data_IF_197190461142
#
_entry.id   IF_197190461142
#
_cell.length_a   1.000
_cell.length_b   1.000
_cell.length_c   1.000
_cell.angle_alpha   90.00
_cell.angle_beta   90.00
_cell.angle_gamma   90.00
#
_symmetry.space_group_name_H-M   'P 1'
#
loop_
_entity.id
_entity.type
_entity.pdbx_description
1 polymer ?
#
# COMPACT_ATOMS: atom_id res chain seq x y z
N UNK A 1 -2.73 1.37 -3.94
CA UNK A 1 -2.80 -0.01 -4.97
C UNK A 1 -2.96 -1.12 -3.47
N UNK A 2 -3.49 -2.21 -3.79
CA UNK A 2 -3.57 -3.10 -2.80
C UNK A 2 -3.51 -4.64 -3.69
N UNK A 3 -2.74 -5.47 -3.49
CA UNK A 3 -2.67 -6.60 -4.55
C UNK A 3 -2.78 -8.06 -2.95
N UNK A 4 -3.93 -8.96 -3.48
CA UNK A 4 -4.26 -9.39 -2.82
C UNK A 4 -4.39 -10.92 -3.61
N UNK A 5 -3.21 -12.08 -2.97
CA UNK A 5 -2.91 -13.41 -3.44
C UNK A 5 -3.69 -14.76 -2.94
N UNK A 6 -3.75 -16.02 -3.48
CA UNK A 6 -4.52 -16.69 -3.32
C UNK A 6 -3.89 -18.06 -3.63
N UNK A 7 -3.70 -19.05 -2.70
CA UNK A 7 -3.34 -20.42 -3.19
C UNK A 7 -4.98 -21.05 -3.71
N UNK A 8 -4.81 -21.95 -4.84
CA UNK A 8 -6.22 -22.11 -5.48
C UNK A 8 -6.03 -23.88 -5.36
N UNK A 9 -7.27 -24.81 -4.67
CA UNK A 9 -6.70 -26.13 -4.85
C UNK A 9 -7.60 -26.67 -5.91
N UNK A 10 -7.02 -27.54 -6.64
CA UNK A 10 -7.78 -28.38 -8.28
C UNK A 10 -8.82 -28.61 -7.18
N UNK A 11 -9.74 -29.01 -8.10
CA UNK A 11 -11.04 -29.12 -8.21
C UNK A 11 -12.36 -28.27 -7.84
N UNK A 12 -12.54 -27.55 -7.30
CA UNK A 12 -12.95 -26.31 -6.92
C UNK A 12 -13.48 -25.66 -7.87
N UNK A 13 -14.84 -24.86 -7.62
CA UNK A 13 -15.21 -24.77 -8.72
C UNK A 13 -16.43 -23.19 -7.94
N UNK A 14 -16.45 -21.94 -8.71
CA UNK A 14 -16.96 -20.73 -8.38
C UNK A 14 -16.30 -20.23 -7.32
N UNK A 15 -15.05 -20.30 -6.91
CA UNK A 15 -14.11 -19.60 -6.00
C UNK A 15 -14.21 -18.53 -6.51
N UNK A 16 -14.42 -17.59 -4.78
CA UNK A 16 -14.57 -16.14 -5.02
C UNK A 16 -13.38 -15.39 -3.70
N UNK A 17 -12.32 -14.46 -4.53
CA UNK A 17 -11.76 -13.54 -3.70
C UNK A 17 -12.29 -12.26 -2.80
N UNK A 18 -12.78 -12.40 -2.01
CA UNK A 18 -13.86 -10.96 -0.86
C UNK A 18 -12.26 -9.89 -0.71
N UNK A 19 -12.49 -9.02 -0.90
CA UNK A 19 -11.41 -7.64 -0.28
C UNK A 19 -11.92 -6.35 0.33
N UNK A 20 -12.07 -6.41 1.75
CA UNK A 20 -12.48 -5.00 2.61
C UNK A 20 -11.24 -4.50 2.68
N UNK A 21 -11.85 -3.37 3.19
CA UNK A 21 -11.01 -1.81 3.63
C UNK A 21 -11.30 -1.55 5.41
N UNK A 22 -11.20 -2.08 6.38
CA UNK A 22 -11.87 -2.22 7.14
C UNK A 22 -10.40 -1.16 8.24
N UNK A 23 -11.50 -0.22 9.46
CA UNK A 23 -10.75 0.75 10.49
C UNK A 23 -10.97 0.26 11.59
N UNK A 24 -10.26 0.12 12.52
CA UNK A 24 -10.28 0.19 13.81
C UNK A 24 -10.04 1.50 14.93
N UNK A 25 -10.55 1.23 15.86
CA UNK A 25 -10.34 2.72 16.96
C UNK A 25 -11.27 3.67 16.64
N UNK A 26 -12.56 3.52 16.46
CA UNK A 26 -13.59 4.88 15.86
C UNK A 26 -14.45 4.65 17.17
N UNK A 27 -13.99 5.94 17.64
CA UNK A 27 -14.87 6.34 18.81
C UNK A 27 -16.55 6.97 18.37
N UNK A 28 -17.62 6.50 18.54
CA UNK A 28 -18.73 6.85 18.46
C UNK A 28 -19.45 6.85 20.15
N UNK A 29 -20.42 7.48 20.03
CA UNK A 29 -21.35 8.21 21.36
C UNK A 29 -22.88 7.55 20.92
N UNK A 30 -23.43 6.63 20.00
CA UNK A 30 -24.38 6.15 19.38
C UNK A 30 -24.71 5.13 19.15
N UNK A 31 -23.90 4.37 20.26
CA UNK A 31 -24.24 2.99 20.09
C UNK A 31 -25.55 2.04 20.97
N UNK A 32 -26.35 1.77 20.76
CA UNK A 32 -27.41 1.13 21.15
C UNK A 32 -27.29 -0.04 22.43
N UNK A 33 -27.86 1.06 23.47
CA UNK A 33 -27.13 -0.04 25.02
C UNK A 33 -26.15 0.29 25.25
N UNK A 34 -25.12 1.22 25.15
CA UNK A 34 -24.02 1.41 25.52
C UNK A 34 -24.47 3.21 26.04
N UNK A 35 -23.92 3.47 27.39
CA UNK A 35 -24.00 5.08 27.79
C UNK A 35 -22.64 5.19 27.64
N UNK A 36 -22.10 6.95 26.65
CA UNK A 36 -20.86 7.30 26.77
C UNK A 36 -19.97 6.83 25.76
N UNK A 37 -19.22 7.14 25.47
CA UNK A 37 -18.13 6.86 24.53
C UNK A 37 -18.06 5.14 24.18
N UNK A 38 -17.69 4.84 23.03
CA UNK A 38 -17.60 3.29 22.39
C UNK A 38 -17.00 3.32 21.62
N UNK A 39 -15.93 2.16 21.61
CA UNK A 39 -14.57 1.99 20.81
C UNK A 39 -15.20 0.74 19.59
N UNK A 40 -15.26 1.27 18.68
CA UNK A 40 -15.86 0.20 17.25
C UNK A 40 -14.28 -0.19 16.40
N UNK A 41 -14.42 -1.56 16.73
CA UNK A 41 -13.19 -1.98 16.15
C UNK A 41 -13.74 -2.81 14.80
N UNK A 42 -13.15 -3.01 13.50
CA UNK A 42 -13.35 -3.97 12.28
C UNK A 42 -14.42 -3.06 11.75
N UNK A 43 -14.95 -1.85 11.41
CA UNK A 43 -15.75 -1.37 10.92
C UNK A 43 -15.58 -0.93 8.85
N UNK A 44 -16.26 -1.70 8.64
CA UNK A 44 -15.68 -2.23 6.89
C UNK A 44 -16.31 -0.13 6.25
N UNK A 45 -15.47 0.15 5.54
CA UNK A 45 -14.66 1.58 4.85
C UNK A 45 -15.34 1.27 3.55
N UNK A 46 -14.79 -0.03 2.87
CA UNK A 46 -14.89 -0.18 1.73
C UNK A 46 -15.12 -1.78 1.14
N UNK A 47 -15.75 -1.82 0.62
CA UNK A 47 -15.82 -3.52 -0.09
C UNK A 47 -15.02 -2.71 -1.70
N UNK A 48 -13.56 -3.92 -1.38
CA UNK A 48 -13.09 -3.59 -2.73
C UNK A 48 -12.69 -4.47 -4.03
N UNK A 49 -13.87 -5.50 -3.99
CA UNK A 49 -13.93 -6.83 -4.38
C UNK A 49 -15.42 -6.26 -5.48
N UNK A 50 -15.81 -6.34 -6.61
CA UNK A 50 -16.51 -5.36 -7.31
C UNK A 50 -18.10 -6.22 -6.87
N UNK A 51 -18.19 -7.33 -6.38
CA UNK A 51 -19.39 -8.07 -5.66
C UNK A 51 -18.96 -8.08 -4.33
N UNK A 52 -19.92 -7.75 -3.08
CA UNK A 52 -20.00 -8.01 -1.96
C UNK A 52 -20.04 -9.66 -1.90
N UNK A 53 -19.96 -10.72 -3.00
CA UNK A 53 -19.62 -12.27 -2.53
C UNK A 53 -18.35 -12.40 -3.16
N UNK A 54 -17.54 -11.68 -3.41
CA UNK A 54 -16.10 -11.43 -4.00
C UNK A 54 -16.03 -11.97 -5.29
N UNK A 55 -14.83 -11.25 -6.09
CA UNK A 55 -14.58 -11.58 -7.43
C UNK A 55 -14.32 -12.64 -7.83
N UNK A 56 -14.48 -13.24 -8.94
CA UNK A 56 -14.45 -14.77 -9.22
C UNK A 56 -13.08 -15.00 -9.26
N UNK A 57 -12.51 -15.93 -9.10
CA UNK A 57 -10.75 -16.55 -9.17
C UNK A 57 -11.10 -17.63 -10.07
N UNK A 58 -9.37 -17.15 -10.92
CA UNK A 58 -9.30 -18.24 -11.98
C UNK A 58 -8.69 -19.43 -11.55
N UNK A 59 -9.36 -20.47 -11.59
CA UNK A 59 -8.96 -21.48 -11.04
C UNK A 59 -7.85 -22.63 -11.80
N UNK A 60 -7.50 -22.51 -13.07
CA UNK A 60 -6.34 -22.53 -13.92
C UNK A 60 -5.37 -22.44 -13.62
N UNK A 61 -5.11 -21.54 -12.45
CA UNK A 61 -3.56 -21.62 -11.77
C UNK A 61 -4.09 -21.95 -10.63
N UNK A 62 -2.67 -22.30 -10.04
CA UNK A 62 -2.93 -22.40 -8.17
C UNK A 62 -2.64 -21.59 -7.58
N UNK A 63 -2.40 -20.03 -8.06
CA UNK A 63 -2.18 -18.75 -7.60
C UNK A 63 -3.58 -18.12 -8.15
N UNK A 64 -3.98 -17.10 -7.38
CA UNK A 64 -4.72 -15.86 -7.61
C UNK A 64 -4.24 -14.91 -7.72
N UNK A 65 -4.08 -13.39 -8.20
CA UNK A 65 -4.07 -12.20 -7.80
C UNK A 65 -5.00 -11.45 -8.68
N UNK A 66 -5.25 -10.50 -7.45
CA UNK A 66 -6.22 -8.98 -7.97
C UNK A 66 -5.50 -7.87 -7.31
N UNK A 67 -5.37 -6.73 -7.74
CA UNK A 67 -5.07 -5.58 -7.97
C UNK A 67 -6.44 -4.26 -7.57
N UNK A 68 -6.61 -4.17 -6.20
CA UNK A 68 -7.44 -2.99 -6.24
C UNK A 68 -6.73 -1.24 -6.07
N UNK A 69 -7.97 -0.92 -6.47
CA UNK A 69 -6.89 1.03 -6.25
C UNK A 69 -8.66 1.54 -5.56
N UNK A 70 -8.32 2.34 -4.74
CA UNK A 70 -9.41 3.31 -3.81
C UNK A 70 -8.70 4.60 -3.61
N UNK A 71 -9.66 5.64 -3.94
CA UNK A 71 -9.81 6.83 -3.21
C UNK A 71 -9.93 6.79 -1.72
N UNK A 72 -8.86 7.20 -1.44
CA UNK A 72 -9.15 7.21 0.39
C UNK A 72 -9.91 8.51 0.52
N UNK A 73 -11.01 7.99 1.86
CA UNK A 73 -11.61 9.56 2.37
C UNK A 73 -10.46 9.85 3.21
N UNK A 74 -10.23 11.30 3.16
CA UNK A 74 -9.74 12.32 4.09
C UNK A 74 -9.69 12.28 5.88
N UNK A 75 -10.94 11.40 5.87
CA UNK A 75 -11.97 11.36 7.51
C UNK A 75 -11.19 9.98 8.12
N UNK A 76 -10.88 9.21 6.72
CA UNK A 76 -10.35 7.98 7.75
C UNK A 76 -8.96 7.98 8.17
N UNK A 77 -8.70 7.46 9.51
CA UNK A 77 -7.30 7.12 10.24
C UNK A 77 -6.60 5.99 9.70
N UNK A 78 -5.47 6.31 8.27
CA UNK A 78 -5.02 4.92 7.73
C UNK A 78 -4.17 4.01 8.69
N UNK A 79 -3.60 4.92 9.78
CA UNK A 79 -2.99 4.02 10.26
C UNK A 79 -3.46 3.12 11.81
N UNK A 80 -4.87 3.06 11.18
CA UNK A 80 -5.48 2.26 12.09
C UNK A 80 -6.35 1.00 11.19
N UNK A 81 -6.22 1.35 10.31
CA UNK A 81 -7.03 0.51 8.55
C UNK A 81 -5.85 -0.91 8.51
N UNK A 82 -6.31 -2.14 8.04
CA UNK A 82 -6.52 -2.89 7.33
C UNK A 82 -7.25 -3.54 6.60
N UNK A 83 -6.80 -4.12 5.92
CA UNK A 83 -6.92 -5.03 4.62
C UNK A 83 -7.24 -6.04 4.87
N UNK A 84 -8.69 -6.94 4.73
CA UNK A 84 -9.10 -8.14 5.46
C UNK A 84 -9.69 -8.35 3.72
N UNK A 85 -9.10 -9.96 3.60
CA UNK A 85 -9.08 -10.69 2.55
C UNK A 85 -9.88 -12.17 2.89
N UNK A 86 -10.84 -13.04 2.01
CA UNK A 86 -10.99 -14.51 2.60
C UNK A 86 -11.13 -14.40 1.29
N UNK A 87 -11.00 -15.72 0.78
CA UNK A 87 -11.26 -16.90 -0.32
C UNK A 87 -12.20 -17.75 -0.04
N UNK A 88 -13.65 -17.87 -0.73
CA UNK A 88 -14.78 -18.69 -0.34
C UNK A 88 -15.46 -19.47 -1.63
N UNK A 89 -16.24 -20.14 -1.29
CA UNK A 89 -17.08 -20.63 -2.25
C UNK A 89 -18.64 -20.44 -2.02
N UNK A 90 -19.35 -19.82 -2.98
CA UNK A 90 -20.63 -19.45 -3.26
C UNK A 90 -21.55 -20.21 -3.91
N UNK A 91 -22.37 -20.72 -3.54
CA UNK A 91 -23.55 -21.73 -4.47
C UNK A 91 -24.80 -20.74 -4.16
N UNK A 92 -25.23 -20.30 -4.90
CA UNK A 92 -26.31 -19.52 -5.14
C UNK A 92 -27.60 -20.58 -4.66
N UNK A 93 -27.61 -21.26 -5.50
CA UNK A 93 -28.65 -22.54 -5.59
C UNK A 93 -28.91 -22.95 -4.40
N UNK A 94 -27.84 -23.17 -3.61
CA UNK A 94 -28.41 -23.62 -1.95
C UNK A 94 -28.22 -22.45 -1.13
N UNK A 95 -27.71 -21.03 -1.72
CA UNK A 95 -27.77 -19.85 -0.37
C UNK A 95 -26.61 -20.77 0.27
N UNK A 96 -25.42 -21.89 0.19
CA UNK A 96 -24.19 -21.99 0.83
C UNK A 96 -23.35 -21.13 0.67
N UNK A 97 -22.24 -20.91 1.58
CA UNK A 97 -21.35 -19.79 1.50
C UNK A 97 -20.16 -20.40 2.39
N UNK A 98 -19.11 -20.98 1.71
CA UNK A 98 -18.19 -21.89 2.59
C UNK A 98 -16.92 -20.84 2.49
N UNK A 99 -16.00 -20.25 3.75
CA UNK A 99 -14.94 -20.00 3.39
C UNK A 99 -13.71 -20.89 3.62
N UNK A 100 -12.85 -20.76 2.84
CA UNK A 100 -11.68 -21.43 3.18
C UNK A 100 -10.44 -21.32 3.46
N UNK A 101 -10.41 -19.76 2.67
CA UNK A 101 -9.13 -19.32 4.24
C UNK A 101 -9.37 -17.20 4.21
N UNK A 102 -8.77 -16.92 5.26
CA UNK A 102 -8.61 -15.49 5.28
C UNK A 102 -7.35 -15.51 5.67
N UNK A 103 -7.29 -13.21 5.54
CA UNK A 103 -5.77 -12.98 5.40
C UNK A 103 -6.21 -11.51 6.33
N UNK A 104 -5.59 -10.97 7.00
CA UNK A 104 -5.20 -9.65 6.89
C UNK A 104 -4.05 -8.84 7.10
N UNK A 105 -3.88 -7.89 6.79
CA UNK A 105 -2.81 -6.95 6.64
C UNK A 105 -3.17 -5.36 6.82
N UNK A 106 -2.15 -4.92 7.80
CA UNK A 106 -2.26 -3.40 7.99
C UNK A 106 -1.73 -2.71 6.78
N UNK A 107 -2.44 -1.45 6.35
CA UNK A 107 -2.26 -1.15 5.42
C UNK A 107 -1.20 0.11 5.74
N UNK A 108 -0.02 -0.13 4.89
CA UNK A 108 1.01 0.80 5.06
C UNK A 108 0.97 2.31 4.42
N UNK A 109 0.78 3.30 5.13
CA UNK A 109 1.07 4.50 4.21
C UNK A 109 2.61 4.95 3.83
N UNK A 110 2.96 4.82 2.37
CA UNK A 110 4.01 5.01 2.27
C UNK A 110 4.24 7.13 2.53
N UNK A 111 4.90 7.30 3.17
CA UNK A 111 5.25 8.52 3.15
C UNK A 111 5.69 9.04 1.97
N UNK A 112 5.17 8.78 0.50
CA UNK A 112 5.86 10.19 -0.48
C UNK A 112 6.42 9.81 -1.19
N UNK A 113 7.64 8.82 -0.89
CA UNK A 113 8.76 8.15 -2.02
C UNK A 113 7.74 7.20 -2.46
N UNK A 114 7.38 6.91 -3.88
CA UNK A 114 6.89 5.92 -4.61
C UNK A 114 7.76 4.96 -5.30
N UNK A 115 8.58 5.00 -4.81
CA UNK A 115 10.13 4.19 -5.12
C UNK A 115 11.59 3.99 -4.72
N UNK A 116 12.04 3.49 -4.14
CA UNK A 116 13.43 3.96 -4.20
C UNK A 116 14.02 3.02 -5.34
N UNK A 117 14.61 4.09 -6.39
CA UNK A 117 15.13 3.65 -7.91
C UNK A 117 16.94 2.83 -7.83
N UNK A 118 17.00 1.94 -7.72
CA UNK A 118 18.34 1.31 -7.67
C UNK A 118 19.10 1.65 -8.58
N UNK A 119 19.12 2.20 -9.72
CA UNK A 119 20.36 2.93 -10.34
C UNK A 119 20.25 4.26 -10.02
N UNK A 120 21.79 4.34 -9.37
CA UNK A 120 21.81 5.77 -9.21
C UNK A 120 22.48 6.84 -10.59
N UNK A 121 22.55 6.00 -11.59
CA UNK A 121 23.17 6.37 -13.18
C UNK A 121 22.73 7.20 -13.72
N UNK A 122 21.50 7.03 -13.79
CA UNK A 122 20.06 7.33 -14.84
C UNK A 122 18.95 8.89 -14.41
N UNK A 123 19.20 9.72 -12.95
CA UNK A 123 18.95 10.08 -12.43
C UNK A 123 19.53 11.08 -11.58
N UNK A 124 20.42 11.35 -11.57
CA UNK A 124 21.39 11.94 -10.36
C UNK A 124 22.91 11.86 -11.02
N UNK A 125 23.98 12.68 -10.70
CA UNK A 125 25.34 12.82 -10.95
C UNK A 125 25.66 13.14 -9.74
N UNK A 126 26.87 12.46 -9.22
CA UNK A 126 28.01 12.87 -7.83
C UNK A 126 29.39 13.55 -9.03
N UNK A 127 30.00 14.58 -8.20
CA UNK A 127 30.82 15.12 -8.49
C UNK A 127 31.81 15.95 -7.96
N UNK A 128 32.92 15.75 -7.20
CA UNK A 128 33.37 16.51 -6.23
C UNK A 128 32.67 16.94 -5.02
N UNK A 129 31.55 16.03 -4.62
CA UNK A 129 30.58 16.57 -3.41
C UNK A 129 29.42 17.15 -3.98
N UNK A 130 29.34 17.47 -5.31
CA UNK A 130 28.00 17.98 -5.56
C UNK A 130 27.02 16.77 -6.25
N UNK A 131 25.86 17.03 -5.55
CA UNK A 131 24.70 15.96 -6.58
C UNK A 131 24.43 16.77 -7.48
N UNK A 132 23.68 16.39 -8.71
CA UNK A 132 23.06 16.83 -9.76
C UNK A 132 21.91 16.38 -9.93
N UNK A 133 20.73 16.64 -10.35
CA UNK A 133 19.87 15.79 -10.93
C UNK A 133 20.21 15.61 -12.63
N UNK A 134 20.11 15.08 -13.39
CA UNK A 134 19.88 14.72 -14.51
C UNK A 134 18.83 13.94 -15.60
N UNK A 135 19.12 13.78 -16.82
CA UNK A 135 17.84 13.31 -17.48
C UNK A 135 16.69 14.16 -17.37
N UNK A 136 16.00 15.15 -17.35
CA UNK A 136 15.11 16.27 -16.90
C UNK A 136 14.50 15.95 -15.85
N UNK A 137 15.24 15.47 -14.88
CA UNK A 137 15.01 15.29 -13.47
C UNK A 137 15.18 16.55 -12.50
N UNK A 138 14.65 16.77 -11.94
CA UNK A 138 15.34 18.25 -10.49
C UNK A 138 15.42 17.91 -9.38
N UNK A 139 16.01 18.38 -8.69
CA UNK A 139 16.48 18.07 -7.44
C UNK A 139 15.94 18.25 -6.82
N UNK A 140 14.80 17.78 -5.64
CA UNK A 140 13.97 18.21 -4.74
C UNK A 140 14.60 18.28 -3.32
N UNK A 141 15.52 17.33 -2.60
CA UNK A 141 15.81 16.77 -1.70
C UNK A 141 17.03 16.40 -1.35
N UNK A 142 18.20 16.83 -0.22
CA UNK A 142 19.22 15.46 -0.19
C UNK A 142 19.14 15.60 1.48
N UNK A 143 19.64 14.42 2.09
CA UNK A 143 19.38 13.84 3.47
C UNK A 143 20.45 12.83 3.83
N UNK A 144 21.31 13.30 4.74
CA UNK A 144 21.65 12.10 5.11
C UNK A 144 21.03 11.08 5.63
N UNK A 145 21.54 10.13 6.30
CA UNK A 145 20.92 8.86 7.26
C UNK A 145 20.10 9.22 8.41
N UNK A 146 20.30 10.54 9.46
CA UNK A 146 20.12 11.12 9.83
C UNK A 146 18.86 11.81 10.04
N UNK A 147 18.53 12.07 8.83
CA UNK A 147 17.03 12.86 8.47
C UNK A 147 17.81 14.84 8.01
N UNK A 148 19.31 15.03 8.38
CA UNK A 148 19.69 16.54 8.21
C UNK A 148 19.62 16.78 6.08
N UNK A 149 19.06 17.88 6.06
CA UNK A 149 18.60 18.07 5.30
C UNK A 149 20.37 18.84 4.49
N UNK A 150 20.92 18.87 3.31
CA UNK A 150 21.70 19.47 2.72
C UNK A 150 20.87 20.11 0.97
N UNK A 151 22.31 21.20 1.05
CA UNK A 151 22.00 21.96 0.01
C UNK A 151 22.10 21.19 -2.14
N UNK A 152 22.75 19.74 -1.43
CA UNK A 152 23.34 18.87 -2.64
C UNK A 152 24.83 19.48 -3.19
N UNK A 153 25.18 20.45 -2.57
CA UNK A 153 26.58 21.03 -3.06
C UNK A 153 27.79 20.85 -1.67
N UNK A 154 28.65 20.54 -2.12
CA UNK A 154 30.10 20.49 -1.10
C UNK A 154 29.75 19.44 -0.06
N UNK A 155 29.04 18.43 -0.14
CA UNK A 155 28.75 17.73 0.71
C UNK A 155 29.95 17.13 1.15
N UNK A 156 29.65 16.87 2.24
CA UNK A 156 31.26 15.99 3.07
C UNK A 156 30.94 13.69 2.16
N UNK A 157 32.09 13.68 2.76
CA UNK A 157 32.13 11.99 2.18
C UNK A 157 31.01 11.18 3.35
N UNK A 158 30.23 10.50 2.17
CA UNK A 158 29.01 9.73 3.15
C UNK A 158 27.92 9.44 2.01
N UNK A 159 27.05 8.91 2.58
CA UNK A 159 25.97 8.22 1.95
C UNK A 159 24.93 9.36 2.52
N UNK A 160 24.08 9.87 1.27
CA UNK A 160 22.81 10.54 1.30
C UNK A 160 21.88 9.78 0.33
N UNK A 161 20.34 10.60 0.91
CA UNK A 161 19.31 9.71 0.50
C UNK A 161 18.80 10.84 -0.94
N UNK A 162 18.58 11.26 -1.69
CA UNK A 162 18.37 11.91 -2.87
C UNK A 162 17.22 12.27 -3.01
N UNK A 163 16.29 13.36 -3.13
CA UNK A 163 15.23 13.29 -3.93
C UNK A 163 14.89 14.00 -5.13
N UNK A 164 14.42 13.35 -6.08
CA UNK A 164 14.63 14.04 -7.46
C UNK A 164 12.85 13.95 -7.93
N UNK A 165 12.55 14.96 -9.07
CA UNK A 165 11.07 14.31 -9.10
C UNK A 165 11.36 15.02 -10.94
N UNK A 166 10.47 14.02 -11.57
CA UNK A 166 10.26 14.17 -13.20
C UNK A 166 9.13 15.19 -14.02
N UNK A 167 8.75 16.04 -12.81
CA UNK A 167 7.31 16.56 -13.27
C UNK A 167 6.22 16.19 -12.68
N UNK A 168 5.78 14.62 -12.75
CA UNK A 168 4.95 13.81 -12.30
C UNK A 168 5.23 12.99 -11.03
N UNK A 169 6.79 12.44 -10.72
CA UNK A 169 6.39 11.35 -9.17
C UNK A 169 7.76 12.14 -8.60
N UNK A 170 7.92 11.69 -7.42
CA UNK A 170 8.74 12.08 -6.90
C UNK A 170 9.80 10.73 -6.38
N UNK A 171 10.98 10.79 -6.69
CA UNK A 171 11.79 8.96 -6.67
C UNK A 171 13.33 9.50 -5.84
N UNK A 172 13.49 8.32 -4.88
CA UNK A 172 14.61 8.40 -3.65
C UNK A 172 15.81 7.90 -4.31
N UNK A 173 17.27 8.60 -4.65
CA UNK A 173 17.91 7.71 -5.31
C UNK A 173 19.62 7.76 -4.24
N UNK A 174 19.87 6.93 -3.48
CA UNK A 174 20.69 6.56 -2.63
C UNK A 174 22.18 6.92 -3.31
N UNK A 175 23.00 7.76 -3.15
CA UNK A 175 24.36 7.86 -3.11
C UNK A 175 25.38 8.18 -2.22
N UNK A 176 26.36 7.61 -3.03
CA UNK A 176 27.64 8.36 -1.81
C UNK A 176 28.72 9.08 -2.40
N UNK A 177 29.31 9.89 -1.44
CA UNK A 177 29.85 11.16 -1.95
C UNK A 177 31.30 10.21 -1.19
N UNK A 178 32.51 9.93 -2.48
CA UNK A 178 33.54 9.80 -1.65
C UNK A 178 34.96 10.49 -1.58
#
# INVERSE_FOLDING_TARGET
>A
NLNTQANVMPGQTDLRLTTWLVEDGIVSTEQKGVSGEYIQDGVIRAVLSEDVWGDKVDISSYSASKEYSIAVDPKWNLANMRVVSFLSNYDPSNKVYQLYNSRESKVQVSSGISSVVRTPDSMVTVTDGNVEAINGNTLVGVHDLSGRSFTGKNLPKGMYIVTVSDGKQQSAVKVVVK
#
